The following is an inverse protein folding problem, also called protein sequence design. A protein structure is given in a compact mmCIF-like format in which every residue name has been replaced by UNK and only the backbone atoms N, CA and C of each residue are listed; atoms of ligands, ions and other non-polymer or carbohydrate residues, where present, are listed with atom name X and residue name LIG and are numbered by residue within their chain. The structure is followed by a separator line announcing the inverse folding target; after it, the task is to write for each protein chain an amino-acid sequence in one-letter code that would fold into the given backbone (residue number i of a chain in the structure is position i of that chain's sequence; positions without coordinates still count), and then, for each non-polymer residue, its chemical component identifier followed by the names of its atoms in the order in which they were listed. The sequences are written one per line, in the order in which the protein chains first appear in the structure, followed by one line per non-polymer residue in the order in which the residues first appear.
data_IF_092296787281
#
_entry.id   IF_092296787281
#
_cell.length_a   1.000
_cell.length_b   1.000
_cell.length_c   1.000
_cell.angle_alpha   90.00
_cell.angle_beta   90.00
_cell.angle_gamma   90.00
#
_symmetry.space_group_name_H-M   'P 1'
#
loop_
_entity.id
_entity.type
_entity.pdbx_description
1 polymer ?
#
# COMPACT_ATOMS: atom_id res chain seq x y z
N UNK A 1 -3.06 14.07 -15.07
CA UNK A 1 -2.93 12.49 -14.78
C UNK A 1 -3.89 12.57 -13.45
N UNK A 2 -5.01 11.80 -13.45
CA UNK A 2 -5.38 11.17 -12.27
C UNK A 2 -5.02 10.93 -10.87
N UNK A 3 -5.31 11.12 -9.63
CA UNK A 3 -3.99 10.29 -8.87
C UNK A 3 -4.64 9.32 -8.52
N UNK A 4 -3.72 8.55 -8.06
CA UNK A 4 -4.08 7.15 -8.07
C UNK A 4 -2.54 6.70 -6.78
N UNK A 5 -3.01 5.10 -6.35
CA UNK A 5 -2.62 5.01 -5.24
C UNK A 5 -0.40 4.97 -5.37
N UNK A 6 -0.21 5.87 -3.93
CA UNK A 6 1.12 6.49 -4.25
C UNK A 6 0.87 8.04 -4.02
N UNK A 7 0.13 8.23 -5.08
CA UNK A 7 -0.02 10.01 -5.22
C UNK A 7 -0.52 10.46 -3.50
N UNK A 8 -0.29 11.88 -3.49
CA UNK A 8 -0.74 12.25 -2.13
C UNK A 8 -1.97 13.34 -2.57
N UNK A 9 -2.58 14.00 -1.68
CA UNK A 9 -3.20 15.21 -2.25
C UNK A 9 -3.25 16.09 -1.07
N UNK A 10 -3.41 17.38 -1.10
CA UNK A 10 -3.55 18.03 0.40
C UNK A 10 -5.11 18.83 0.10
N UNK A 11 -6.08 19.07 0.92
CA UNK A 11 -7.35 19.41 0.95
C UNK A 11 -7.26 21.16 0.98
N UNK A 12 -8.34 21.62 0.96
CA UNK A 12 -8.50 23.12 1.39
C UNK A 12 -8.22 23.37 2.74
N UNK A 13 -8.44 22.74 3.82
CA UNK A 13 -8.33 22.38 5.12
C UNK A 13 -6.61 22.11 5.49
N UNK A 14 -6.22 22.01 4.64
CA UNK A 14 -4.30 21.94 4.76
C UNK A 14 -4.25 20.27 5.52
N UNK A 15 -5.42 19.30 5.48
CA UNK A 15 -4.62 18.24 5.41
C UNK A 15 -4.36 17.36 4.31
N UNK A 16 -3.48 16.16 4.73
CA UNK A 16 -2.76 15.56 3.22
C UNK A 16 -2.74 14.21 3.88
N UNK A 17 -3.79 14.11 2.50
CA UNK A 17 -4.13 12.51 2.50
C UNK A 17 -2.87 11.45 1.41
N UNK A 18 -2.95 9.99 2.01
CA UNK A 18 -2.50 9.28 1.19
C UNK A 18 -3.77 8.84 0.50
N UNK A 19 -3.51 8.53 -0.88
CA UNK A 19 -4.64 7.87 -2.04
C UNK A 19 -4.72 6.52 -2.10
N UNK A 20 -5.68 6.31 -2.06
CA UNK A 20 -5.57 4.77 -2.65
C UNK A 20 -6.79 4.13 -3.63
N UNK A 21 -5.75 2.59 -3.71
CA UNK A 21 -6.07 1.95 -4.82
C UNK A 21 -6.36 3.09 -5.92
N UNK A 22 -6.78 2.29 -7.21
CA UNK A 22 -6.73 2.78 -8.64
C UNK A 22 -7.81 3.38 -9.23
N UNK A 23 -9.12 3.08 -8.68
CA UNK A 23 -10.64 3.52 -8.70
C UNK A 23 -11.28 4.43 -7.77
N UNK A 24 -12.03 5.56 -8.29
CA UNK A 24 -12.33 5.76 -7.22
C UNK A 24 -13.89 6.68 -7.70
N UNK A 25 -14.75 7.33 -6.84
CA UNK A 25 -15.93 7.81 -7.21
C UNK A 25 -15.71 8.82 -7.87
N UNK A 26 -17.37 9.11 -8.65
CA UNK A 26 -16.95 10.71 -9.94
C UNK A 26 -17.02 11.86 -8.64
N UNK A 27 -16.32 12.55 -9.01
CA UNK A 27 -16.09 13.95 -8.63
C UNK A 27 -15.31 13.49 -7.50
N UNK A 28 -14.87 12.29 -6.65
CA UNK A 28 -14.00 12.07 -5.63
C UNK A 28 -13.07 11.34 -5.58
N UNK A 29 -12.11 11.28 -4.37
CA UNK A 29 -11.26 10.71 -4.36
C UNK A 29 -10.63 9.86 -3.22
N UNK A 30 -10.66 8.46 -3.39
CA UNK A 30 -10.57 7.63 -2.32
C UNK A 30 -9.21 8.13 -1.74
N UNK A 31 -9.01 8.51 -0.90
CA UNK A 31 -7.76 8.79 0.39
C UNK A 31 -8.11 8.97 1.59
N UNK A 32 -6.71 8.82 2.76
CA UNK A 32 -6.77 8.54 3.83
C UNK A 32 -5.92 9.62 4.37
N UNK A 33 -6.43 10.45 5.74
CA UNK A 33 -5.19 11.07 6.12
C UNK A 33 -4.35 10.83 6.98
N UNK A 34 -2.92 11.49 6.53
CA UNK A 34 -1.59 11.04 6.41
C UNK A 34 -0.72 12.14 7.09
N UNK A 35 -1.21 13.46 7.52
CA UNK A 35 -0.66 14.97 8.15
C UNK A 35 -1.91 15.63 7.87
N UNK A 36 -2.10 15.33 9.61
CA UNK A 36 -3.00 16.52 9.87
C UNK A 36 -2.51 17.56 10.70
N UNK A 37 -3.01 18.84 10.34
CA UNK A 37 -2.31 20.50 10.68
C UNK A 37 -3.18 20.32 12.57
N UNK A 38 -1.86 20.12 13.27
CA UNK A 38 -1.78 20.42 15.11
C UNK A 38 -1.03 21.08 15.39
N UNK A 39 -0.87 21.59 16.50
CA UNK A 39 0.15 22.39 16.96
C UNK A 39 0.60 21.88 18.00
N UNK A 40 1.09 20.98 18.65
CA UNK A 40 1.81 20.26 18.81
C UNK A 40 2.51 19.22 18.13
N UNK A 41 1.87 18.74 16.60
CA UNK A 41 2.89 18.55 15.89
C UNK A 41 4.20 18.66 15.72
N UNK A 42 5.27 17.24 15.24
CA UNK A 42 6.60 17.20 15.38
C UNK A 42 7.05 17.25 14.48
N UNK A 43 6.01 17.38 12.70
CA UNK A 43 6.20 17.80 11.14
C UNK A 43 5.93 19.44 11.31
N UNK A 44 6.79 19.94 10.20
CA UNK A 44 6.91 21.03 9.87
C UNK A 44 6.56 21.32 8.56
N UNK A 45 5.20 22.04 7.85
CA UNK A 45 5.85 22.51 6.32
C UNK A 45 5.44 24.70 6.54
N UNK A 46 6.38 25.35 6.67
CA UNK A 46 6.69 26.78 6.62
C UNK A 46 5.83 26.94 8.12
N UNK A 47 5.06 27.34 8.45
CA UNK A 47 4.06 28.29 9.38
C UNK A 47 3.73 27.11 9.97
N UNK A 48 3.22 26.07 9.58
CA UNK A 48 2.19 25.11 10.14
C UNK A 48 2.58 23.91 10.59
N UNK A 49 2.10 23.47 11.27
CA UNK A 49 3.03 22.18 12.42
C UNK A 49 1.56 20.54 12.17
N UNK A 50 2.54 19.69 11.80
CA UNK A 50 1.52 18.64 11.42
C UNK A 50 2.08 17.55 12.38
N UNK A 51 0.67 16.82 12.50
CA UNK A 51 0.60 15.28 13.00
C UNK A 51 0.75 14.17 12.24
N UNK A 52 1.50 13.05 12.02
CA UNK A 52 1.93 12.06 11.30
C UNK A 52 0.64 10.72 11.50
N UNK A 53 -0.22 10.52 11.06
CA UNK A 53 -1.11 9.35 11.83
C UNK A 53 -1.11 8.12 10.75
N UNK A 54 -1.19 7.12 11.28
CA UNK A 54 -0.94 5.77 11.72
C UNK A 54 -1.71 5.06 10.95
N UNK A 55 -2.67 4.63 12.32
CA UNK A 55 -3.52 3.55 12.19
C UNK A 55 -4.63 4.48 11.86
N UNK A 56 -5.73 3.15 11.12
CA UNK A 56 -7.05 2.98 10.37
C UNK A 56 -8.10 3.67 11.39
N UNK A 57 -8.13 3.53 12.47
CA UNK A 57 -8.92 3.84 13.64
C UNK A 57 -8.36 5.07 14.28
N UNK A 58 -7.34 6.12 14.03
CA UNK A 58 -7.12 7.22 14.06
C UNK A 58 -7.75 8.44 13.15
N UNK A 59 -7.83 7.75 11.83
CA UNK A 59 -7.64 8.67 10.56
C UNK A 59 -9.37 8.52 10.78
N UNK A 60 -9.81 7.61 10.81
CA UNK A 60 -11.58 7.96 10.83
C UNK A 60 -11.96 8.71 12.10
N UNK A 61 -11.17 8.44 12.97
CA UNK A 61 -11.79 9.26 14.38
C UNK A 61 -11.43 11.12 14.23
N UNK A 62 -10.21 11.44 13.59
CA UNK A 62 -10.17 12.52 13.23
C UNK A 62 -11.09 13.05 12.10
N UNK A 63 -11.19 11.94 10.72
CA UNK A 63 -12.23 12.79 9.98
C UNK A 63 -13.77 13.22 10.53
N UNK A 64 -14.29 12.23 11.05
CA UNK A 64 -15.46 12.44 12.32
C UNK A 64 -15.32 13.02 13.09
N UNK A 65 -14.84 13.75 13.77
CA UNK A 65 -14.96 15.17 14.43
C UNK A 65 -14.19 16.01 13.81
N UNK A 66 -13.81 16.34 12.68
CA UNK A 66 -13.35 17.67 12.18
C UNK A 66 -13.69 17.60 11.03
N UNK A 67 -14.03 16.63 9.68
CA UNK A 67 -14.49 16.38 8.49
C UNK A 67 -15.23 15.36 8.13
N UNK A 68 -16.40 15.58 8.74
CA UNK A 68 -17.27 14.51 8.84
C UNK A 68 -17.81 14.25 7.49
N UNK A 69 -17.98 14.86 6.41
CA UNK A 69 -18.50 14.98 5.22
C UNK A 69 -17.70 14.21 4.30
N UNK A 70 -16.39 14.20 4.59
CA UNK A 70 -15.37 13.08 4.05
C UNK A 70 -15.38 11.62 4.20
N UNK A 71 -15.88 11.17 5.02
CA UNK A 71 -16.18 10.04 5.89
C UNK A 71 -18.10 9.62 4.97
N UNK A 72 -17.87 9.13 3.97
CA UNK A 72 -18.60 8.43 2.93
C UNK A 72 -19.08 6.82 3.25
N UNK A 73 -20.48 6.45 3.12
CA UNK A 73 -20.73 4.69 2.76
C UNK A 73 -21.00 4.85 1.23
N UNK A 74 -19.74 4.24 0.73
CA UNK A 74 -19.85 3.94 -0.61
C UNK A 74 -20.76 2.97 -1.17
N UNK A 75 -21.65 3.14 -1.76
CA UNK A 75 -22.65 1.76 -2.41
C UNK A 75 -22.04 0.58 -3.38
N UNK A 76 -20.74 1.11 -4.04
CA UNK A 76 -19.88 0.13 -4.84
C UNK A 76 -19.55 -0.48 -3.80
N UNK A 77 -18.22 0.32 -3.07
CA UNK A 77 -17.67 -0.75 -2.66
C UNK A 77 -18.03 -1.42 -1.45
N UNK A 78 -19.53 -0.89 -1.11
CA UNK A 78 -19.94 -1.40 0.38
C UNK A 78 -19.73 -1.28 1.66
N UNK A 79 -19.34 -0.12 1.82
CA UNK A 79 -17.87 0.10 2.78
C UNK A 79 -18.07 1.55 3.02
N UNK A 80 -17.69 2.01 4.38
CA UNK A 80 -17.11 3.35 4.97
C UNK A 80 -15.50 3.60 4.21
N UNK A 81 -15.79 4.63 3.76
CA UNK A 81 -14.58 5.09 3.33
C UNK A 81 -14.07 6.73 3.48
N UNK A 82 -12.89 7.03 3.48
CA UNK A 82 -12.72 8.61 2.90
C UNK A 82 -12.60 8.87 2.17
N UNK A 83 -13.70 9.56 1.22
CA UNK A 83 -13.74 10.24 -0.25
C UNK A 83 -13.86 11.60 0.10
N UNK A 84 -12.09 12.33 -0.33
CA UNK A 84 -12.08 13.82 -0.66
C UNK A 84 -12.73 14.44 -1.89
N UNK A 85 -14.00 14.99 -1.78
CA UNK A 85 -14.45 16.03 -2.82
C UNK A 85 -13.02 16.56 -3.93
N UNK A 86 -13.01 16.42 -5.09
CA UNK A 86 -12.06 17.20 -6.00
C UNK A 86 -12.38 18.45 -5.68
N UNK A 87 -13.37 19.28 -5.78
CA UNK A 87 -13.13 20.95 -5.40
C UNK A 87 -12.53 21.18 -3.79
N UNK A 88 -12.71 20.02 -3.17
CA UNK A 88 -11.90 20.25 -1.82
C UNK A 88 -10.46 20.20 -2.01
N UNK A 89 -9.76 19.69 -3.30
CA UNK A 89 -8.64 19.10 -3.28
C UNK A 89 -7.25 20.70 -3.54
N UNK A 90 -7.35 21.04 -3.09
CA UNK A 90 -6.19 22.44 -2.91
C UNK A 90 -4.49 22.24 -4.03
N UNK A 91 -4.21 20.09 -3.52
CA UNK A 91 -3.17 20.66 -4.54
C UNK A 91 -2.91 19.00 -4.55
N UNK A 92 -1.96 18.76 -5.55
CA UNK A 92 -2.33 16.82 -6.13
C UNK A 92 -0.61 16.94 -6.19
N UNK A 93 0.18 15.91 -5.10
CA UNK A 93 1.28 15.85 -5.27
C UNK A 93 2.29 14.23 -6.04
N UNK A 94 2.85 14.59 -7.23
CA UNK A 94 3.21 13.63 -8.02
C UNK A 94 3.97 13.11 -7.77
N UNK A 95 4.21 11.43 -7.15
CA UNK A 95 5.75 10.98 -6.99
C UNK A 95 6.84 10.98 -8.41
N UNK A 96 6.20 10.74 -9.57
CA UNK A 96 6.99 10.70 -11.09
C UNK A 96 7.59 12.60 -10.92
N UNK A 97 6.75 13.65 -10.32
CA UNK A 97 6.80 14.88 -11.44
C UNK A 97 8.24 15.04 -10.00
N UNK A 98 7.82 14.70 -8.57
CA UNK A 98 8.60 15.24 -7.25
C UNK A 98 10.22 14.32 -7.62
N UNK A 99 10.43 13.27 -8.39
CA UNK A 99 11.73 12.86 -8.53
C UNK A 99 11.99 13.49 -10.07
N UNK A 100 11.34 13.93 -11.09
CA UNK A 100 11.66 14.66 -11.74
C UNK A 100 12.47 15.89 -11.59
N UNK A 101 11.86 16.69 -10.62
CA UNK A 101 12.42 17.61 -9.94
C UNK A 101 13.44 17.48 -9.07
N UNK A 102 13.69 16.58 -8.77
CA UNK A 102 15.04 16.35 -7.44
C UNK A 102 16.43 16.03 -7.77
N UNK A 103 16.15 15.29 -9.08
CA UNK A 103 16.87 15.03 -10.27
C UNK A 103 17.79 16.14 -10.43
N UNK A 104 16.76 17.55 -11.00
CA UNK A 104 17.67 18.62 -11.41
C UNK A 104 18.29 19.45 -10.41
N UNK A 105 17.71 19.33 -8.85
CA UNK A 105 18.64 20.17 -7.97
C UNK A 105 19.77 19.86 -7.59
N UNK A 106 20.28 20.93 -6.85
CA UNK A 106 21.75 21.08 -6.88
C UNK A 106 22.13 20.57 -5.57
N UNK A 107 21.41 21.03 -4.98
CA UNK A 107 21.71 20.59 -3.50
C UNK A 107 20.39 20.24 -3.24
N UNK A 108 20.82 18.29 -2.59
CA UNK A 108 19.69 18.02 -1.88
C UNK A 108 20.53 17.66 -0.20
N UNK A 109 19.66 17.36 0.43
CA UNK A 109 19.71 16.95 2.06
C UNK A 109 19.78 15.49 1.88
N UNK A 110 20.53 14.76 2.86
CA UNK A 110 20.94 13.59 3.16
C UNK A 110 19.79 12.29 2.44
N UNK A 111 18.68 12.45 3.04
CA UNK A 111 17.25 11.63 3.20
C UNK A 111 16.75 11.73 1.30
N UNK A 112 17.18 13.02 0.40
CA UNK A 112 17.02 13.27 -0.67
C UNK A 112 17.89 12.97 -1.84
N UNK A 113 18.96 12.98 -1.12
CA UNK A 113 20.48 12.16 -1.91
C UNK A 113 20.02 10.95 -1.71
N UNK A 114 19.77 9.86 -0.60
CA UNK A 114 20.26 8.70 -0.13
C UNK A 114 18.96 8.10 -1.63
N UNK A 115 17.89 8.87 -1.25
CA UNK A 115 16.52 8.36 -1.96
C UNK A 115 16.78 8.52 -3.56
N UNK A 116 17.48 9.37 -4.15
CA UNK A 116 17.65 9.86 -5.81
C UNK A 116 18.67 8.54 -5.76
N UNK A 117 19.86 8.17 -4.73
CA UNK A 117 20.96 7.17 -5.16
C UNK A 117 20.18 5.90 -5.47
N UNK A 118 19.44 5.25 -4.39
CA UNK A 118 18.69 4.36 -4.03
C UNK A 118 17.63 4.33 -5.64
N UNK A 119 17.13 4.87 -6.09
CA UNK A 119 16.51 5.25 -7.59
C UNK A 119 17.31 4.88 -8.73
N UNK A 120 18.36 5.48 -8.63
CA UNK A 120 19.43 5.62 -9.98
C UNK A 120 19.68 4.40 -9.93
N UNK A 121 20.11 3.14 -8.75
CA UNK A 121 20.72 1.84 -8.80
C UNK A 121 19.50 0.87 -9.19
N UNK A 122 18.41 1.30 -8.58
CA UNK A 122 17.16 0.39 -8.86
C UNK A 122 17.40 0.86 -10.46
N UNK A 123 17.11 1.52 -11.18
CA UNK A 123 16.87 1.81 -12.90
C UNK A 123 18.07 1.62 -13.43
N UNK A 124 19.39 1.28 -13.53
CA UNK A 124 20.23 0.58 -13.72
C UNK A 124 20.43 -0.66 -13.60
N UNK A 125 19.70 -1.37 -12.92
CA UNK A 125 19.58 -2.66 -12.40
C UNK A 125 18.63 -3.33 -13.10
N UNK A 126 17.41 -2.61 -13.40
CA UNK A 126 16.14 -3.60 -14.10
C UNK A 126 15.72 -3.04 -15.54
N UNK A 127 16.56 -1.68 -15.76
CA UNK A 127 16.38 -0.96 -17.18
C UNK A 127 15.13 0.10 -17.08
N UNK A 128 14.67 0.23 -16.16
CA UNK A 128 13.28 1.10 -16.33
C UNK A 128 13.72 2.21 -16.78
N UNK A 129 12.32 3.03 -17.35
CA UNK A 129 12.92 4.52 -17.73
C UNK A 129 12.31 5.50 -16.51
N UNK A 130 12.69 6.82 -16.23
CA UNK A 130 12.61 7.50 -15.18
C UNK A 130 11.19 7.50 -14.96
N UNK A 131 10.14 7.93 -15.99
CA UNK A 131 8.97 7.92 -15.86
C UNK A 131 7.65 6.65 -15.27
N UNK A 132 8.47 5.61 -14.72
CA UNK A 132 8.10 4.57 -14.17
C UNK A 132 8.64 4.55 -13.36
N UNK A 133 8.97 5.71 -12.37
CA UNK A 133 9.73 5.99 -10.95
C UNK A 133 9.64 6.72 -10.01
N UNK A 134 8.82 6.87 -9.07
CA UNK A 134 8.81 7.94 -8.33
C UNK A 134 9.16 7.91 -7.18
N UNK A 135 8.89 8.87 -6.18
CA UNK A 135 8.92 9.29 -4.41
C UNK A 135 7.60 9.67 -3.33
N UNK A 136 7.18 8.97 -2.41
CA UNK A 136 6.18 8.94 -2.15
C UNK A 136 6.33 9.35 -1.18
N UNK A 137 5.39 9.50 -0.36
CA UNK A 137 5.52 9.38 1.72
C UNK A 137 6.24 11.37 1.89
N UNK A 138 6.67 11.13 3.22
CA UNK A 138 7.23 12.11 3.79
C UNK A 138 8.09 13.32 2.97
N UNK A 139 8.91 12.74 2.13
CA UNK A 139 9.41 13.34 0.96
C UNK A 139 8.97 14.20 -0.24
N UNK A 140 7.63 13.60 -0.23
CA UNK A 140 7.41 13.90 -1.54
C UNK A 140 6.61 15.49 -1.01
N UNK A 141 6.06 15.30 0.28
CA UNK A 141 5.60 16.64 0.67
C UNK A 141 6.10 17.65 1.55
N UNK A 142 7.48 17.37 1.55
CA UNK A 142 8.99 17.78 2.47
C UNK A 142 8.21 17.76 4.22
N UNK A 143 7.63 16.82 5.07
CA UNK A 143 7.26 16.67 5.48
C UNK A 143 8.07 15.26 6.82
N UNK A 144 9.42 15.62 5.79
CA UNK A 144 10.28 13.74 6.30
C UNK A 144 11.09 14.23 8.00
N UNK A 145 11.73 13.69 8.51
CA UNK A 145 12.45 13.78 9.77
C UNK A 145 13.89 12.68 9.13
N UNK A 146 14.66 12.93 10.31
CA UNK A 146 16.13 12.09 9.83
C UNK A 146 15.51 10.47 10.30
N UNK A 147 14.14 10.13 10.72
CA UNK A 147 14.15 8.87 11.12
C UNK A 147 12.51 8.05 9.62
N UNK A 148 12.67 9.08 8.86
CA UNK A 148 11.74 8.91 7.77
C UNK A 148 12.71 8.08 6.64
N UNK A 149 11.80 6.94 6.31
CA UNK A 149 12.14 5.69 5.27
C UNK A 149 12.34 6.64 3.83
N UNK A 150 12.82 5.87 3.24
CA UNK A 150 12.56 6.16 1.64
C UNK A 150 11.31 5.49 1.18
N UNK A 151 10.25 6.17 0.72
CA UNK A 151 9.26 5.70 0.25
C UNK A 151 9.11 6.09 -1.18
N UNK A 152 9.45 4.51 -1.45
CA UNK A 152 9.80 4.81 -3.44
C UNK A 152 8.26 3.93 -4.14
N UNK A 153 7.72 4.45 -5.37
CA UNK A 153 6.91 3.88 -6.01
C UNK A 153 7.16 3.56 -7.30
N UNK A 154 6.89 2.08 -8.01
CA UNK A 154 6.83 1.97 -9.24
C UNK A 154 5.98 1.77 -9.85
N UNK A 155 5.62 2.16 -11.19
CA UNK A 155 4.05 2.81 -11.90
C UNK A 155 4.48 1.08 -12.87
N UNK A 156 3.44 0.43 -13.38
CA UNK A 156 3.54 0.03 -14.76
C UNK A 156 3.81 -1.49 -14.32
N UNK A 157 3.02 -2.14 -14.53
CA UNK A 157 2.99 -4.16 -14.57
C UNK A 157 4.78 -4.77 -14.52
N UNK A 158 5.02 -3.99 -16.34
CA UNK A 158 6.02 -4.47 -16.51
C UNK A 158 7.48 -4.44 -15.86
N UNK A 159 7.52 -2.91 -15.37
CA UNK A 159 8.76 -2.26 -14.73
C UNK A 159 8.37 -2.30 -13.31
N UNK A 160 7.56 -3.00 -12.64
CA UNK A 160 7.27 -3.41 -11.45
C UNK A 160 7.81 -4.81 -11.28
N UNK A 161 8.01 -5.62 -12.25
CA UNK A 161 8.66 -6.74 -12.21
C UNK A 161 9.87 -6.83 -12.70
N UNK A 162 10.50 -5.67 -13.55
CA UNK A 162 12.10 -5.68 -14.01
C UNK A 162 12.31 -4.85 -12.52
N UNK A 163 11.77 -3.89 -11.96
CA UNK A 163 12.25 -3.45 -10.18
C UNK A 163 12.86 -4.66 -9.42
N UNK A 164 11.66 -5.31 -9.47
CA UNK A 164 11.28 -6.27 -8.14
C UNK A 164 12.61 -7.53 -8.51
N UNK A 165 12.65 -8.22 -9.51
CA UNK A 165 14.17 -9.08 -9.95
C UNK A 165 14.91 -8.50 -9.87
N UNK A 166 15.22 -7.11 -10.21
CA UNK A 166 16.64 -6.22 -9.85
C UNK A 166 17.21 -6.40 -8.65
N UNK A 167 15.91 -5.65 -7.80
CA UNK A 167 16.18 -5.76 -6.17
C UNK A 167 16.54 -7.14 -5.48
N UNK A 168 15.73 -8.55 -6.12
CA UNK A 168 16.13 -9.45 -5.80
C UNK A 168 17.54 -10.03 -6.00
N UNK A 169 17.99 -9.99 -7.00
CA UNK A 169 19.51 -9.82 -7.25
C UNK A 169 20.28 -8.87 -6.63
N UNK A 170 20.11 -7.73 -6.42
CA UNK A 170 21.18 -6.87 -5.51
C UNK A 170 21.17 -7.26 -4.15
N UNK A 171 20.15 -7.78 -3.62
CA UNK A 171 19.84 -8.33 -2.06
C UNK A 171 20.64 -9.54 -2.18
N UNK A 172 20.95 -10.42 -2.99
CA UNK A 172 21.25 -11.57 -3.21
C UNK A 172 22.74 -11.57 -3.04
N UNK A 173 23.25 -10.40 -3.82
CA UNK A 173 24.85 -10.58 -4.35
C UNK A 173 25.59 -9.57 -3.07
N UNK A 174 24.86 -8.82 -2.03
CA UNK A 174 25.09 -8.82 -0.97
C UNK A 174 26.57 -7.57 -0.32
N UNK A 175 26.99 -7.37 -1.94
CA UNK A 175 27.99 -6.18 -1.84
C UNK A 175 27.34 -4.68 -2.13
N UNK A 176 25.99 -4.90 -2.22
CA UNK A 176 25.67 -3.57 -2.44
C UNK A 176 24.57 -2.63 -1.49
N UNK A 177 24.77 -1.51 -1.58
CA UNK A 177 23.54 -0.72 -0.26
C UNK A 177 22.60 -0.83 0.12
N UNK A 178 21.75 -2.33 -0.48
CA UNK A 178 20.50 -2.67 -0.05
C UNK A 178 20.90 -4.00 0.82
N UNK A 179 20.29 -4.17 2.07
CA UNK A 179 19.99 -5.34 2.82
C UNK A 179 18.70 -5.54 3.35
N UNK A 180 18.61 -6.83 3.57
CA UNK A 180 16.86 -7.48 3.98
C UNK A 180 17.09 -7.25 5.77
N UNK A 181 16.21 -7.16 6.38
CA UNK A 181 16.14 -6.79 7.54
C UNK A 181 16.69 -7.87 8.23
N UNK A 182 17.57 -7.86 9.79
CA UNK A 182 18.34 -9.08 10.06
C UNK A 182 16.95 -9.08 11.65
N UNK A 183 16.64 -10.29 12.06
CA UNK A 183 16.34 -10.36 13.02
C UNK A 183 15.38 -9.21 14.10
N UNK A 184 16.76 -8.41 14.82
CA UNK A 184 16.05 -7.09 15.53
C UNK A 184 15.48 -6.30 14.64
N UNK A 185 15.89 -5.75 13.46
CA UNK A 185 14.88 -4.77 12.75
C UNK A 185 13.87 -5.42 12.62
N UNK A 186 13.28 -7.02 12.29
CA UNK A 186 12.25 -7.44 12.18
C UNK A 186 11.61 -7.57 13.28
N UNK A 187 11.67 -7.61 14.41
CA UNK A 187 11.07 -7.55 15.51
C UNK A 187 10.71 -5.71 15.75
N UNK A 188 11.61 -5.05 15.39
CA UNK A 188 10.96 -3.16 15.42
C UNK A 188 10.06 -3.12 14.54
N UNK A 189 9.89 -4.25 13.60
CA UNK A 189 8.80 -3.97 12.35
C UNK A 189 7.35 -4.66 13.12
N UNK A 190 8.04 -5.47 13.62
CA UNK A 190 6.54 -6.07 14.30
C UNK A 190 6.19 -5.22 14.86
N UNK A 191 6.57 -5.04 16.45
CA UNK A 191 6.22 -3.89 17.20
C UNK A 191 5.32 -2.76 16.81
N UNK A 192 5.68 -2.44 15.63
CA UNK A 192 4.86 -1.27 14.70
C UNK A 192 4.13 -1.39 14.06
N UNK A 193 4.10 -3.14 13.52
CA UNK A 193 2.74 -3.21 12.96
C UNK A 193 1.49 -4.50 13.44
N UNK A 194 1.90 -5.00 14.69
CA UNK A 194 1.39 -5.11 15.73
C UNK A 194 0.04 -4.63 15.90
N UNK A 195 -0.01 -3.37 15.95
CA UNK A 195 -0.73 -2.86 16.51
C UNK A 195 -1.95 -2.69 15.60
N UNK A 196 -1.95 -3.07 14.63
CA UNK A 196 -2.88 -2.55 12.74
C UNK A 196 -3.21 -3.96 12.48
N UNK A 197 -2.20 -5.33 13.07
CA UNK A 197 -2.16 -6.74 12.30
C UNK A 197 -1.87 -7.47 13.28
N UNK A 198 -3.01 -8.48 14.03
CA UNK A 198 -2.13 -9.34 15.19
C UNK A 198 -1.95 -10.56 14.35
N UNK A 199 -0.74 -11.38 14.33
CA UNK A 199 -0.13 -12.10 14.54
C UNK A 199 0.96 -12.73 15.27
N UNK A 200 1.40 -13.91 15.14
CA UNK A 200 2.58 -14.53 16.20
C UNK A 200 3.44 -13.87 15.77
N UNK A 201 4.20 -13.88 16.32
CA UNK A 201 6.06 -12.75 15.83
C UNK A 201 6.53 -14.17 14.77
N UNK A 202 6.56 -15.46 15.44
CA UNK A 202 7.22 -16.73 14.22
C UNK A 202 6.63 -16.63 13.12
N UNK A 203 5.07 -16.58 13.37
CA UNK A 203 4.54 -16.84 11.77
C UNK A 203 4.88 -15.19 10.92
N UNK A 204 5.33 -14.41 11.70
CA UNK A 204 5.75 -12.99 10.99
C UNK A 204 6.86 -13.31 10.53
N UNK A 205 7.78 -13.17 11.27
CA UNK A 205 9.69 -13.52 10.89
C UNK A 205 9.30 -14.74 9.64
N UNK A 206 8.54 -15.83 9.79
CA UNK A 206 8.86 -16.67 8.33
C UNK A 206 8.73 -16.25 7.30
N UNK A 207 7.76 -15.10 7.02
CA UNK A 207 7.06 -14.35 6.07
C UNK A 207 7.97 -13.09 5.77
N UNK A 208 7.99 -12.04 6.45
CA UNK A 208 8.99 -11.19 6.40
C UNK A 208 10.41 -10.99 6.13
N UNK A 209 10.85 -12.09 6.66
CA UNK A 209 12.26 -12.68 5.88
C UNK A 209 12.30 -12.83 4.71
N UNK A 210 11.00 -13.41 3.74
CA UNK A 210 11.49 -13.26 2.58
C UNK A 210 10.89 -12.16 1.28
N UNK A 211 10.46 -10.99 2.24
CA UNK A 211 9.95 -9.78 1.15
C UNK A 211 11.31 -9.12 0.77
N UNK A 212 11.34 -8.58 -0.30
CA UNK A 212 12.27 -7.63 -0.80
C UNK A 212 11.69 -6.12 -0.89
N UNK A 213 10.52 -5.77 -0.88
CA UNK A 213 10.08 -4.68 -1.14
C UNK A 213 10.34 -3.84 0.03
N UNK A 214 11.04 -4.32 1.36
CA UNK A 214 11.09 -3.47 2.49
C UNK A 214 12.50 -3.86 2.78
N UNK A 215 13.19 -3.33 3.67
CA UNK A 215 14.87 -3.71 3.88
C UNK A 215 15.29 -2.25 4.58
N UNK A 216 16.82 -2.34 4.37
CA UNK A 216 17.62 -1.26 4.77
C UNK A 216 18.35 -0.84 3.20
N UNK A 217 18.18 0.86 2.87
CA UNK A 217 19.23 1.01 1.70
C UNK A 217 20.22 2.09 2.89
N UNK A 218 21.50 1.69 2.82
CA UNK A 218 22.81 2.53 3.28
C UNK A 218 22.26 2.88 4.75
N UNK A 219 21.57 1.74 5.64
CA UNK A 219 21.08 1.42 6.28
C UNK A 219 20.09 2.72 7.22
N UNK A 220 18.99 3.62 6.24
CA UNK A 220 17.81 3.76 6.25
C UNK A 220 16.73 2.72 5.62
N UNK A 221 15.77 2.36 6.53
CA UNK A 221 14.56 1.93 6.07
C UNK A 221 14.12 2.60 4.45
N UNK A 222 13.69 1.38 3.53
CA UNK A 222 13.00 1.93 2.37
C UNK A 222 11.66 1.08 2.22
N UNK A 223 11.01 1.44 1.86
CA UNK A 223 9.87 0.32 1.36
C UNK A 223 9.41 0.81 -0.54
N UNK A 224 9.12 -0.21 -1.18
CA UNK A 224 8.86 0.24 -2.58
C UNK A 224 7.52 0.05 -2.43
N UNK A 225 6.56 0.41 -3.52
CA UNK A 225 5.02 0.24 -3.59
C UNK A 225 5.18 0.15 -5.29
N UNK A 226 4.57 -1.27 -5.38
CA UNK A 226 4.64 -1.61 -7.20
C UNK A 226 2.90 -1.36 -7.17
N UNK A 227 2.54 -0.02 -8.56
CA UNK A 227 1.48 -0.14 -8.96
C UNK A 227 1.11 0.01 -9.94
N UNK A 228 0.21 -0.96 -10.64
CA UNK A 228 -0.20 -0.90 -11.83
C UNK A 228 -0.65 0.67 -12.82
N UNK A 229 -0.11 1.21 -14.12
CA UNK A 229 -0.68 1.83 -14.39
C UNK A 229 -2.06 2.14 -14.60
N UNK A 230 -2.66 3.34 -14.56
CA UNK A 230 -4.00 3.05 -14.82
C UNK A 230 -4.69 2.54 -15.64
N UNK A 231 -4.27 2.64 -16.67
CA UNK A 231 -4.66 2.06 -18.39
C UNK A 231 -4.74 0.39 -18.06
N UNK A 232 -3.98 0.04 -16.99
CA UNK A 232 -3.47 -1.38 -16.82
C UNK A 232 -4.49 -2.77 -15.75
N UNK A 233 -5.30 -1.49 -15.52
CA UNK A 233 -6.61 -1.33 -14.25
C UNK A 233 -7.74 -1.84 -15.04
N UNK A 234 -7.57 -1.11 -16.48
CA UNK A 234 -8.78 -1.25 -17.19
C UNK A 234 -10.24 -1.28 -16.70
N UNK A 235 -10.47 -0.30 -15.59
CA UNK A 235 -11.48 -1.07 -14.57
C UNK A 235 -11.99 0.73 -14.19
N UNK A 236 -13.33 1.36 -14.06
CA UNK A 236 -14.01 2.27 -14.18
C UNK A 236 -14.87 2.22 -12.66
N UNK A 237 -15.13 3.16 -11.96
CA UNK A 237 -16.12 2.80 -10.62
C UNK A 237 -17.41 2.67 -11.34
N UNK A 238 -18.43 1.86 -10.46
CA UNK A 238 -19.13 0.47 -10.73
C UNK A 238 -18.78 -0.65 -11.49
N UNK A 239 -18.19 -0.42 -12.55
CA UNK A 239 -17.91 -1.80 -13.63
C UNK A 239 -17.84 -3.11 -12.64
N UNK A 240 -17.14 -2.91 -10.97
CA UNK A 240 -17.04 -3.90 -10.06
C UNK A 240 -18.16 -3.56 -9.31
N UNK A 241 -19.21 -4.65 -8.57
CA UNK A 241 -19.85 -4.17 -7.09
C UNK A 241 -19.64 -5.05 -6.18
N UNK A 242 -19.25 -4.43 -4.83
CA UNK A 242 -18.96 -5.64 -4.07
C UNK A 242 -20.36 -5.30 -2.87
N UNK A 243 -20.04 -6.67 -2.16
CA UNK A 243 -21.13 -6.58 -0.98
C UNK A 243 -20.19 -7.68 0.09
N UNK A 244 -20.27 -6.68 1.40
CA UNK A 244 -19.88 -7.40 2.86
C UNK A 244 -20.88 -8.52 3.21
N UNK A 245 -20.22 -9.53 3.13
CA UNK A 245 -21.25 -11.22 3.05
C UNK A 245 -20.34 -11.60 4.29
N UNK A 246 -19.78 -10.60 5.20
CA UNK A 246 -19.94 -11.21 6.83
C UNK A 246 -18.16 -11.40 6.96
N UNK A 247 -17.65 -11.95 8.32
CA UNK A 247 -16.25 -12.35 8.05
C UNK A 247 -15.62 -13.71 8.03
N UNK A 248 -14.47 -14.13 7.85
CA UNK A 248 -14.58 -15.63 7.62
C UNK A 248 -12.58 -15.93 8.33
N UNK A 249 -12.25 -16.78 8.20
CA UNK A 249 -11.31 -17.25 8.77
C UNK A 249 -11.15 -18.55 7.66
N UNK A 250 -9.89 -18.70 6.76
CA UNK A 250 -10.07 -20.03 5.52
C UNK A 250 -8.40 -20.11 6.03
N UNK A 251 -8.65 -21.96 5.11
CA UNK A 251 -7.51 -22.38 4.87
C UNK A 251 -7.77 -22.40 3.14
N UNK A 252 -6.55 -22.00 2.15
CA UNK A 252 -6.64 -21.86 0.70
C UNK A 252 -5.27 -22.17 0.58
N UNK A 253 -5.13 -22.62 -0.55
CA UNK A 253 -4.02 -23.20 -1.48
C UNK A 253 -4.07 -21.89 -2.70
N UNK A 254 -2.56 -21.22 -2.51
CA UNK A 254 -2.52 -20.56 -3.56
C UNK A 254 -2.01 -20.97 -4.77
N UNK A 255 -3.01 -20.52 -6.06
CA UNK A 255 -2.90 -20.97 -7.32
C UNK A 255 -1.63 -19.72 -8.15
N UNK A 256 -1.95 -19.04 -7.62
CA UNK A 256 -1.83 -17.74 -8.87
C UNK A 256 -0.88 -16.58 -7.72
N UNK A 257 -0.14 -15.96 -7.78
CA UNK A 257 0.64 -14.73 -6.91
C UNK A 257 1.32 -13.68 -8.27
N UNK A 258 1.18 -14.04 -9.41
CA UNK A 258 1.24 -13.08 -10.05
C UNK A 258 0.83 -11.34 -10.05
N UNK A 259 -0.10 -11.35 -8.52
CA UNK A 259 -0.47 -9.65 -8.37
C UNK A 259 0.17 -10.02 -6.90
N UNK A 260 1.09 -10.98 -6.41
CA UNK A 260 1.26 -10.77 -4.92
C UNK A 260 1.67 -9.76 -4.37
N UNK A 261 2.77 -8.65 -5.54
CA UNK A 261 3.83 -7.30 -5.09
C UNK A 261 3.26 -6.39 -5.21
N UNK A 262 1.93 -5.97 -5.93
CA UNK A 262 1.81 -4.84 -5.88
C UNK A 262 0.61 -4.75 -5.08
N UNK A 263 0.23 -2.94 -5.25
CA UNK A 263 -1.18 -2.64 -4.15
C UNK A 263 -2.05 -1.90 -4.75
N UNK A 264 -2.94 -2.45 -5.01
CA UNK A 264 -3.72 -3.61 -4.16
C UNK A 264 -2.73 -5.46 -4.59
N UNK A 265 -2.52 -5.99 -3.70
CA UNK A 265 -2.15 -7.05 -4.04
C UNK A 265 -3.10 -8.29 -4.25
N UNK A 266 -2.97 -9.03 -5.06
CA UNK A 266 -4.29 -10.15 -4.89
C UNK A 266 -3.32 -12.19 -4.87
N UNK A 267 -4.03 -12.71 -4.71
CA UNK A 267 -3.54 -14.07 -4.77
C UNK A 267 -4.99 -14.92 -5.41
N UNK A 268 -4.87 -16.28 -6.03
CA UNK A 268 -5.78 -16.41 -6.94
C UNK A 268 -5.49 -17.92 -5.89
N UNK A 269 -6.70 -18.48 -5.27
CA UNK A 269 -6.89 -19.71 -4.25
C UNK A 269 -7.94 -20.45 -4.76
N UNK A 270 -7.76 -21.68 -4.30
CA UNK A 270 -8.25 -23.07 -4.67
C UNK A 270 -8.61 -23.73 -3.26
N UNK A 271 -9.51 -24.43 -3.24
CA UNK A 271 -9.50 -25.38 -2.24
C UNK A 271 -10.07 -25.24 -0.59
N UNK A 272 -10.57 -23.69 -0.58
CA UNK A 272 -10.89 -22.79 0.30
C UNK A 272 -11.68 -23.35 1.58
N UNK A 273 -11.40 -23.59 2.58
CA UNK A 273 -11.87 -24.54 3.60
C UNK A 273 -12.50 -23.33 4.42
N UNK A 274 -13.91 -22.81 5.08
CA UNK A 274 -14.33 -21.76 5.50
C UNK A 274 -14.67 -22.38 7.03
N UNK A 275 -13.50 -22.29 8.03
CA UNK A 275 -13.40 -22.95 9.22
C UNK A 275 -14.27 -21.78 10.28
N UNK A 276 -14.35 -20.67 10.60
CA UNK A 276 -15.27 -19.51 10.79
C UNK A 276 -15.86 -18.69 10.11
N UNK A 277 -17.15 -18.59 9.93
CA UNK A 277 -17.86 -17.81 9.99
C UNK A 277 -19.07 -18.11 8.40
N UNK A 278 -19.40 -17.61 7.60
CA UNK A 278 -20.70 -17.63 6.84
C UNK A 278 -20.07 -18.67 5.53
N UNK A 279 -20.53 -19.92 4.88
CA UNK A 279 -20.54 -20.98 3.83
C UNK A 279 -20.60 -20.11 2.77
N UNK A 280 -19.67 -19.65 1.93
CA UNK A 280 -20.33 -18.97 0.83
C UNK A 280 -19.13 -19.31 -0.12
N UNK A 281 -19.35 -19.56 -1.57
CA UNK A 281 -18.62 -20.51 -2.60
C UNK A 281 -19.30 -19.62 -3.51
N UNK A 282 -18.18 -19.52 -4.78
CA UNK A 282 -16.96 -19.64 -4.87
C UNK A 282 -16.56 -18.80 -4.39
N UNK A 283 -15.27 -18.83 -2.96
CA UNK A 283 -14.06 -17.90 -3.05
C UNK A 283 -13.12 -17.95 -3.94
N UNK A 284 -12.56 -17.36 -4.66
CA UNK A 284 -11.56 -16.93 -5.92
C UNK A 284 -10.01 -16.93 -5.42
N UNK A 285 -10.52 -15.34 -4.60
CA UNK A 285 -9.41 -14.87 -4.11
C UNK A 285 -8.86 -14.10 -2.78
N UNK A 286 -8.07 -13.57 -2.33
CA UNK A 286 -7.42 -13.21 -1.12
C UNK A 286 -6.90 -11.48 -1.60
N UNK A 287 -7.37 -10.72 -1.12
CA UNK A 287 -7.17 -9.10 -2.05
C UNK A 287 -6.39 -8.34 -0.72
N UNK A 288 -5.85 -7.50 -0.26
CA UNK A 288 -5.63 -6.42 0.26
C UNK A 288 -4.79 -5.21 -0.42
N UNK A 289 -5.43 -3.65 0.41
CA UNK A 289 -5.27 -2.26 -0.45
C UNK A 289 -3.81 -2.26 0.67
N UNK A 290 -3.39 -2.87 1.60
CA UNK A 290 -2.13 -2.59 2.52
C UNK A 290 -0.62 -3.43 2.13
N UNK A 291 0.34 -2.46 1.67
CA UNK A 291 1.58 -2.92 0.71
C UNK A 291 2.22 -4.16 1.93
N UNK A 292 1.70 -3.99 3.20
CA UNK A 292 2.15 -5.04 3.86
C UNK A 292 1.65 -6.54 3.95
N UNK A 293 0.67 -6.44 3.32
CA UNK A 293 0.39 -7.81 2.70
C UNK A 293 0.64 -8.43 1.10
N UNK A 294 1.47 -6.88 0.28
CA UNK A 294 2.35 -8.01 -0.26
C UNK A 294 3.88 -8.85 -0.28
N UNK A 295 3.93 -10.09 -1.03
CA UNK A 295 4.60 -11.07 -0.80
C UNK A 295 4.60 -12.11 0.10
N UNK A 296 2.99 -12.38 0.27
CA UNK A 296 3.00 -12.76 1.66
C UNK A 296 3.01 -14.63 1.37
N UNK A 297 2.56 -15.29 0.52
CA UNK A 297 2.89 -16.11 -0.01
C UNK A 297 2.32 -16.66 -1.75
N UNK A 298 3.39 -17.71 -2.03
CA UNK A 298 3.56 -17.82 -3.26
C UNK A 298 2.86 -19.04 -4.27
N UNK A 299 2.82 -18.84 -4.92
CA UNK A 299 2.11 -20.14 -5.72
C UNK A 299 2.81 -21.58 -4.95
N UNK A 300 1.30 -22.42 -5.02
CA UNK A 300 1.56 -24.05 -4.06
C UNK A 300 1.55 -23.84 -2.81
N UNK A 301 1.50 -22.57 -2.13
CA UNK A 301 1.93 -22.57 -0.78
C UNK A 301 0.13 -22.62 -0.42
N UNK A 302 0.06 -23.55 0.94
CA UNK A 302 -1.08 -22.85 1.37
C UNK A 302 -1.41 -22.11 3.16
N UNK A 303 -2.24 -21.28 2.51
CA UNK A 303 -2.44 -20.42 3.73
C UNK A 303 -3.71 -19.87 4.56
N UNK A 304 -3.67 -19.39 5.63
CA UNK A 304 -4.40 -19.11 6.78
C UNK A 304 -5.06 -18.00 6.57
N UNK A 305 -5.98 -17.43 6.36
CA UNK A 305 -6.55 -16.11 6.13
C UNK A 305 -7.79 -15.96 6.89
N UNK A 306 -7.45 -14.68 7.65
CA UNK A 306 -8.68 -13.97 8.26
C UNK A 306 -9.16 -12.53 7.55
N UNK A 307 -10.29 -12.42 7.55
CA UNK A 307 -10.94 -11.03 6.45
C UNK A 307 -12.51 -10.93 6.57
N UNK A 308 -12.91 -9.62 5.68
CA UNK A 308 -13.92 -9.56 4.65
C UNK A 308 -14.20 -10.23 3.94
N UNK A 309 -15.62 -11.24 3.90
CA UNK A 309 -16.00 -11.70 2.69
C UNK A 309 -16.66 -10.35 1.95
N UNK A 310 -15.98 -10.24 1.01
CA UNK A 310 -16.89 -9.28 -0.32
C UNK A 310 -17.51 -10.66 -1.42
N UNK A 311 -18.79 -10.64 -1.55
CA UNK A 311 -19.57 -11.10 -2.72
C UNK A 311 -18.91 -9.91 -4.11
N UNK A 312 -18.43 -10.73 -4.88
CA UNK A 312 -17.95 -9.58 -6.06
C UNK A 312 -18.76 -10.03 -7.00
N UNK A 313 -19.20 -8.76 -7.97
CA UNK A 313 -20.12 -8.74 -9.34
C UNK A 313 -19.11 -7.44 -9.86
N UNK A 314 -18.85 -8.56 -11.08
CA UNK A 314 -18.10 -7.73 -11.92
C UNK A 314 -19.17 -7.65 -13.35
N UNK A 315 -19.26 -6.53 -13.49
CA UNK A 315 -20.77 -6.28 -14.63
C UNK A 315 -20.17 -6.51 -16.14
N UNK A 316 -18.95 -6.07 -16.22
CA UNK A 316 -18.12 -6.23 -17.72
C UNK A 316 -18.16 -7.55 -18.09
N UNK A 317 -18.05 -8.32 -16.95
CA UNK A 317 -17.78 -9.96 -17.63
C UNK A 317 -18.79 -11.11 -17.44
N UNK A 318 -19.95 -10.57 -17.27
CA UNK A 318 -20.94 -11.14 -16.33
C UNK A 318 -20.57 -12.28 -14.87
N UNK A 319 -19.63 -11.61 -14.26
CA UNK A 319 -19.07 -13.17 -13.69
C UNK A 319 -19.72 -12.24 -11.79
N UNK A 320 -19.70 -13.12 -11.15
CA UNK A 320 -19.73 -13.19 -9.64
C UNK A 320 -19.11 -14.42 -9.14
N UNK A 321 -18.65 -14.05 -7.79
CA UNK A 321 -18.03 -14.80 -6.69
C UNK A 321 -17.91 -14.24 -5.20
N UNK A 322 -16.88 -15.08 -4.44
CA UNK A 322 -16.55 -14.12 -3.37
C UNK A 322 -15.07 -14.21 -3.11
N UNK A 323 -14.73 -12.89 -2.67
CA UNK A 323 -13.01 -12.60 -2.26
C UNK A 323 -13.36 -12.59 -0.65
N UNK A 324 -11.79 -12.80 -0.28
CA UNK A 324 -11.59 -12.51 1.20
C UNK A 324 -10.75 -11.10 1.07
N UNK A 325 -11.25 -9.88 1.68
CA UNK A 325 -10.16 -8.78 2.12
C UNK A 325 -9.89 -8.74 3.16
N UNK A 326 -8.61 -8.48 3.13
CA UNK A 326 -8.08 -8.58 4.45
C UNK A 326 -7.13 -6.94 4.81
N UNK A 327 -6.99 -6.93 6.15
CA UNK A 327 -6.01 -5.39 6.34
C UNK A 327 -7.30 -4.24 6.70
N UNK A 328 -8.17 -4.47 6.84
CA UNK A 328 -9.12 -3.62 7.31
C UNK A 328 -9.13 -3.42 8.63
N UNK A 329 -9.17 -4.41 9.84
CA UNK A 329 -9.39 -4.34 11.21
C UNK A 329 -8.11 -5.53 11.52
N UNK A 330 -7.46 -5.14 12.85
CA UNK A 330 -6.48 -5.71 13.14
C UNK A 330 -6.51 -7.14 13.54
N UNK A 331 -7.58 -7.86 13.18
CA UNK A 331 -7.51 -9.33 13.55
C UNK A 331 -7.15 -9.55 11.97
N UNK A 332 -7.41 -8.98 10.81
CA UNK A 332 -7.30 -9.53 9.45
C UNK A 332 -5.46 -9.94 9.82
N UNK A 333 -5.17 -11.16 8.82
CA UNK A 333 -4.29 -12.23 8.44
C UNK A 333 -4.07 -12.79 7.75
N UNK A 334 -2.97 -13.12 7.25
CA UNK A 334 -2.52 -13.84 6.24
C UNK A 334 -1.43 -14.53 6.09
N UNK A 335 -1.48 -15.38 6.89
CA UNK A 335 -0.09 -16.23 7.52
C UNK A 335 -0.03 -17.94 6.73
N UNK A 336 1.36 -18.37 6.15
CA UNK A 336 1.73 -19.53 5.78
C UNK A 336 1.01 -20.81 6.29
N UNK A 337 0.17 -21.90 6.10
CA UNK A 337 -0.03 -22.85 6.84
C UNK A 337 1.66 -23.74 6.79
N UNK A 338 2.07 -24.49 7.93
CA UNK A 338 3.18 -24.88 7.92
C UNK A 338 2.80 -26.76 7.87
#
# INVERSE_FOLDING_TARGET
MWPIEGYLIESIENVIFDVKGLVHPPNKIVAFPRFIPDLEGSRRRGKIRYRKVYSISDRFSFLEKNLPDYVVYDPVFDEKLCEVPLQKVKKVYSPVQFLKTLRKRRKLNSLEFEALKCLNILKENSNVPWNGLGISGSLLVKMHSETSDIDIIVYGSENCWKVYYALQKLLKEGNTPFKAYNLDELKVLYDFRFKDTHMRFEDFVKVESRKVLQGKFMGRDYFIRFVKNWNEANERYGDIHYRNSGYAKIEAQVVDDSESIFTPCRYKIENAKIFEGPRLEPLKEIVSFRGRFCEQAKKGETVIAQGKIEHVKDFRRDLEYFRLLIGNVPSDFLILKT
#
